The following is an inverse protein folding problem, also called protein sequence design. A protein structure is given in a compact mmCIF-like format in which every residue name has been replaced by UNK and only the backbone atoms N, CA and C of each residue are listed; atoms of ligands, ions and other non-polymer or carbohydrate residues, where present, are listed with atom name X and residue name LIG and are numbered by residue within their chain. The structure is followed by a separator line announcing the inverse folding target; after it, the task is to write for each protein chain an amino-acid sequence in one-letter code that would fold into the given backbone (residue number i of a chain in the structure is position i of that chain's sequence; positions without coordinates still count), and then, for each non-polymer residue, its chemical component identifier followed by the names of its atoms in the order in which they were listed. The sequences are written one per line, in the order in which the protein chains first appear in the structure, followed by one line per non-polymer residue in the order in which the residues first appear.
data_IF_844212917527
#
_entry.id   IF_844212917527
#
_cell.length_a   1.000
_cell.length_b   1.000
_cell.length_c   1.000
_cell.angle_alpha   90.00
_cell.angle_beta   90.00
_cell.angle_gamma   90.00
#
_symmetry.space_group_name_H-M   'P 1'
#
loop_
_entity.id
_entity.type
_entity.pdbx_description
1 polymer ?
#
# COMPACT_ATOMS: atom_id res chain seq x y z
N UNK A 1 8.49 34.77 -5.32
CA UNK A 1 9.61 33.89 -5.95
C UNK A 1 9.78 32.86 -5.28
N UNK A 2 9.55 31.54 -5.06
CA UNK A 2 9.69 30.59 -4.94
C UNK A 2 10.64 29.85 -3.94
N UNK A 3 10.96 30.09 -2.67
CA UNK A 3 11.96 29.34 -1.06
C UNK A 3 13.26 28.05 -2.14
N UNK A 4 14.12 28.25 -2.21
CA UNK A 4 14.80 26.83 -2.10
C UNK A 4 14.33 25.54 -2.22
N UNK A 5 13.77 25.60 -0.73
CA UNK A 5 13.59 24.81 -0.33
C UNK A 5 11.53 24.28 -1.00
N UNK A 6 10.79 24.89 -1.33
CA UNK A 6 10.20 24.86 -2.29
C UNK A 6 10.45 24.49 -3.19
N UNK A 7 11.53 24.40 -4.20
CA UNK A 7 11.78 24.32 -5.41
C UNK A 7 12.34 22.33 -5.29
N UNK A 8 13.14 22.19 -3.51
CA UNK A 8 13.62 21.14 -3.74
C UNK A 8 12.27 19.88 -3.63
N UNK A 9 11.41 20.37 -2.81
CA UNK A 9 10.16 19.56 -2.42
C UNK A 9 9.57 19.02 -3.83
N UNK A 10 9.50 20.48 -4.89
CA UNK A 10 8.39 20.14 -5.94
C UNK A 10 9.43 19.58 -7.18
N UNK A 11 10.60 19.44 -7.10
CA UNK A 11 11.68 18.50 -7.88
C UNK A 11 11.69 17.25 -7.33
N UNK A 12 11.60 16.66 -5.65
CA UNK A 12 11.69 15.74 -5.50
C UNK A 12 10.11 14.50 -6.09
N UNK A 13 9.15 15.86 -6.03
CA UNK A 13 8.11 15.00 -6.41
C UNK A 13 7.63 14.90 -8.25
N UNK A 14 7.91 15.72 -8.38
CA UNK A 14 8.32 15.36 -10.11
C UNK A 14 9.28 14.47 -10.53
N UNK A 15 10.26 14.07 -9.81
CA UNK A 15 10.95 12.89 -10.02
C UNK A 15 10.71 11.37 -9.29
N UNK A 16 9.98 11.49 -8.68
CA UNK A 16 8.51 10.43 -8.18
C UNK A 16 7.53 9.92 -9.29
N UNK A 17 7.26 11.38 -9.65
CA UNK A 17 6.10 11.25 -10.87
C UNK A 17 7.13 10.38 -11.85
N UNK A 18 7.66 11.12 -12.64
CA UNK A 18 8.92 10.39 -13.91
C UNK A 18 9.19 8.89 -13.65
N UNK A 19 9.64 8.70 -12.58
CA UNK A 19 11.10 7.70 -12.42
C UNK A 19 9.84 6.54 -11.89
N UNK A 20 8.83 6.15 -11.10
CA UNK A 20 8.57 5.32 -10.67
C UNK A 20 6.61 5.31 -11.24
N UNK A 21 6.53 6.55 -11.32
CA UNK A 21 4.67 6.36 -12.14
C UNK A 21 4.73 6.46 -13.70
N UNK A 22 6.00 6.71 -14.19
CA UNK A 22 6.12 7.29 -15.86
C UNK A 22 5.15 7.96 -16.40
N UNK A 23 5.09 9.28 -15.09
CA UNK A 23 4.00 10.50 -15.48
C UNK A 23 4.83 11.53 -15.29
N UNK A 24 4.81 11.87 -17.04
CA UNK A 24 5.44 13.62 -17.15
C UNK A 24 4.75 14.35 -16.78
N UNK A 25 5.15 15.61 -15.97
CA UNK A 25 3.44 16.55 -15.56
C UNK A 25 4.25 17.80 -16.30
N UNK A 26 3.32 18.20 -17.25
CA UNK A 26 3.41 19.02 -18.49
C UNK A 26 2.89 19.99 -17.37
N UNK A 27 3.42 21.47 -18.04
CA UNK A 27 2.93 22.71 -17.64
C UNK A 27 2.74 23.59 -18.94
N UNK A 28 2.15 22.84 -20.19
CA UNK A 28 1.77 23.47 -20.77
C UNK A 28 0.35 24.15 -20.84
N UNK A 29 -0.85 23.42 -19.86
CA UNK A 29 -1.88 23.87 -19.97
C UNK A 29 -2.65 22.98 -18.76
N UNK A 30 -3.49 24.26 -18.08
CA UNK A 30 -3.56 24.20 -16.66
C UNK A 30 -4.61 22.85 -16.41
N UNK A 31 -5.61 22.70 -17.49
CA UNK A 31 -6.58 21.48 -17.61
C UNK A 31 -5.22 20.30 -17.62
N UNK A 32 -4.48 19.86 -18.21
CA UNK A 32 -3.42 19.02 -18.18
C UNK A 32 -2.63 18.70 -17.18
N UNK A 33 -1.82 19.66 -16.81
CA UNK A 33 -1.19 19.93 -15.44
C UNK A 33 -2.05 19.24 -14.31
N UNK A 34 -3.23 19.91 -14.16
CA UNK A 34 -4.68 19.69 -12.73
C UNK A 34 -4.13 17.81 -12.96
N UNK A 35 -4.76 17.13 -13.95
CA UNK A 35 -5.01 15.99 -14.38
C UNK A 35 -4.08 15.05 -13.58
N UNK A 36 -2.66 15.34 -14.54
CA UNK A 36 -1.27 14.98 -14.42
C UNK A 36 -0.61 14.93 -13.24
N UNK A 37 -0.83 15.47 -11.97
CA UNK A 37 -0.97 15.95 -10.47
C UNK A 37 -2.24 14.83 -10.02
N UNK A 38 -3.20 15.10 -10.16
CA UNK A 38 -4.42 14.46 -9.99
C UNK A 38 -4.20 12.52 -9.67
N UNK A 39 -3.57 12.65 -11.13
CA UNK A 39 -2.95 11.22 -11.72
C UNK A 39 -2.09 10.66 -10.81
N UNK A 40 -1.04 11.35 -10.22
CA UNK A 40 0.30 11.10 -9.76
C UNK A 40 -0.07 10.97 -8.14
N UNK A 41 -1.05 11.65 -7.72
CA UNK A 41 -2.09 11.39 -6.10
C UNK A 41 -2.59 10.36 -6.11
N UNK A 42 -2.88 9.65 -7.10
CA UNK A 42 -3.90 8.58 -7.27
C UNK A 42 -2.88 7.49 -7.07
N UNK A 43 -2.20 7.50 -8.17
CA UNK A 43 -1.35 6.28 -8.10
C UNK A 43 -0.25 6.15 -6.68
N UNK A 44 -0.04 7.31 -5.82
CA UNK A 44 0.73 7.23 -4.71
C UNK A 44 -0.23 6.43 -4.20
N UNK A 45 -1.85 7.07 -3.55
CA UNK A 45 -2.51 6.21 -2.88
C UNK A 45 -2.83 4.81 -3.14
N UNK A 46 -3.00 4.15 -4.63
CA UNK A 46 -2.78 3.03 -4.78
C UNK A 46 -1.41 1.63 -4.37
N UNK A 47 -0.41 2.59 -4.54
CA UNK A 47 0.57 1.61 -3.93
C UNK A 47 0.75 1.11 -2.65
N UNK A 48 -0.26 1.17 -1.92
CA UNK A 48 -0.74 0.30 -0.59
C UNK A 48 -1.32 -0.97 -1.03
N UNK A 49 -1.31 -0.80 -1.94
CA UNK A 49 -2.55 -2.27 -2.25
C UNK A 49 -1.62 -3.89 -2.44
N UNK A 50 -0.58 -3.80 -2.94
CA UNK A 50 0.73 -4.45 -3.00
C UNK A 50 1.01 -4.84 -1.47
N UNK A 51 0.61 -4.10 -0.69
CA UNK A 51 1.30 -4.56 1.39
C UNK A 51 0.13 -4.96 1.25
N UNK A 52 -1.21 -4.71 1.34
CA UNK A 52 -2.25 -5.51 1.96
C UNK A 52 -2.14 -6.64 1.31
N UNK A 53 -2.19 -7.07 0.42
CA UNK A 53 -2.11 -8.29 -0.27
C UNK A 53 -0.84 -9.19 0.12
N UNK A 54 0.62 -9.05 0.57
CA UNK A 54 1.44 -9.46 1.02
C UNK A 54 0.76 -9.72 2.33
N UNK A 55 -0.10 -9.03 3.02
CA UNK A 55 -0.32 -9.19 4.38
C UNK A 55 -1.42 -10.44 4.95
N UNK A 56 -2.74 -10.37 3.54
CA UNK A 56 -3.29 -11.21 3.08
C UNK A 56 -2.61 -12.82 3.29
N UNK A 57 -1.82 -12.36 2.10
CA UNK A 57 -1.17 -13.59 2.27
C UNK A 57 0.01 -14.31 2.96
N UNK A 58 0.52 -13.21 4.16
CA UNK A 58 1.27 -13.95 4.62
C UNK A 58 0.24 -14.59 5.67
N UNK A 59 -1.12 -13.79 6.33
CA UNK A 59 -2.09 -14.46 7.34
C UNK A 59 -2.26 -16.10 6.57
N UNK A 60 -3.34 -15.84 5.38
CA UNK A 60 -3.39 -17.67 4.80
C UNK A 60 -1.90 -18.30 5.08
N UNK A 61 -1.00 -18.01 4.47
CA UNK A 61 0.36 -19.35 5.14
C UNK A 61 0.36 -19.65 5.96
N UNK A 62 0.33 -18.58 7.27
CA UNK A 62 0.43 -18.74 8.73
C UNK A 62 -0.77 -20.16 8.95
N UNK A 63 -2.15 -19.65 8.43
CA UNK A 63 -2.90 -20.32 9.19
C UNK A 63 -2.70 -21.72 8.65
N UNK A 64 -2.64 -21.84 6.93
CA UNK A 64 -1.88 -23.20 5.99
C UNK A 64 -1.05 -23.97 7.48
N UNK A 65 0.35 -23.19 7.79
CA UNK A 65 1.53 -23.81 8.88
C UNK A 65 0.99 -24.48 9.94
N UNK A 66 -0.31 -23.46 10.47
CA UNK A 66 -0.89 -23.95 11.91
C UNK A 66 -2.03 -24.75 11.27
N UNK A 67 -2.56 -25.33 10.47
CA UNK A 67 -3.13 -26.29 10.28
C UNK A 67 -2.73 -27.75 10.21
N UNK A 68 -1.19 -27.46 9.18
CA UNK A 68 -0.35 -28.99 9.42
C UNK A 68 0.72 -28.95 11.04
N UNK A 69 0.12 -28.23 11.64
CA UNK A 69 1.20 -28.37 12.86
C UNK A 69 -0.05 -28.90 14.15
N UNK A 70 -1.39 -28.91 13.38
CA UNK A 70 -2.05 -29.66 14.11
C UNK A 70 -1.90 -31.42 14.19
N UNK A 71 -2.12 -32.12 15.39
CA UNK A 71 -2.36 -33.19 15.15
C UNK A 71 -3.45 -34.08 14.47
N UNK A 72 -3.20 -34.41 13.55
CA UNK A 72 -4.32 -35.46 13.05
C UNK A 72 -5.02 -36.48 13.39
N UNK A 73 -5.92 -35.54 14.63
CA UNK A 73 -6.80 -36.87 15.22
C UNK A 73 -7.53 -37.63 14.28
N UNK A 74 -6.75 -39.17 14.16
CA UNK A 74 -7.32 -39.67 13.57
C UNK A 74 -8.73 -40.08 13.84
N UNK A 75 -9.67 -40.13 13.48
CA UNK A 75 -11.15 -40.37 13.61
C UNK A 75 -11.16 -42.08 13.91
N UNK A 76 -11.44 -42.59 14.49
CA UNK A 76 -11.59 -43.62 15.57
C UNK A 76 -12.52 -44.82 14.57
N UNK A 77 -11.37 -45.22 13.44
CA UNK A 77 -11.92 -46.06 12.53
C UNK A 77 -12.49 -47.29 13.57
N UNK A 78 -13.93 -47.68 13.67
CA UNK A 78 -14.38 -48.69 14.90
C UNK A 78 -14.12 -49.86 13.66
N UNK A 79 -13.51 -50.97 14.86
CA UNK A 79 -12.86 -52.64 14.27
C UNK A 79 -13.62 -52.76 12.90
N UNK A 80 -12.80 -53.59 12.42
CA UNK A 80 -13.35 -54.82 11.51
C UNK A 80 -11.62 -55.75 11.74
N UNK A 81 -12.35 -57.04 12.02
CA UNK A 81 -11.28 -57.68 12.18
C UNK A 81 -10.18 -58.30 11.28
N UNK A 82 -9.09 -58.36 10.94
CA UNK A 82 -8.81 -58.84 9.97
C UNK A 82 -7.53 -57.67 9.45
N UNK A 83 -6.11 -59.01 9.81
CA UNK A 83 -4.65 -59.20 10.29
C UNK A 83 -4.24 -58.19 9.39
N UNK A 84 -3.17 -56.99 9.86
CA UNK A 84 -2.71 -55.80 9.06
C UNK A 84 -1.22 -55.53 9.55
N UNK A 85 -0.73 -55.05 7.85
CA UNK A 85 0.62 -55.23 7.81
C UNK A 85 0.91 -54.24 8.95
N UNK A 86 2.42 -54.14 9.19
CA UNK A 86 2.59 -53.24 10.35
C UNK A 86 2.43 -51.99 9.70
N UNK A 87 1.63 -51.04 10.43
CA UNK A 87 1.65 -49.63 10.42
C UNK A 87 3.03 -48.57 10.35
N UNK A 88 4.17 -48.97 10.57
CA UNK A 88 5.35 -48.45 10.64
C UNK A 88 6.00 -47.57 9.52
N UNK A 89 5.72 -48.34 8.74
CA UNK A 89 6.67 -47.74 7.08
C UNK A 89 5.53 -46.74 6.79
N UNK A 90 4.53 -46.59 6.71
CA UNK A 90 3.67 -45.39 6.40
C UNK A 90 3.72 -44.35 7.19
N UNK A 91 4.18 -44.21 8.42
CA UNK A 91 4.48 -43.35 9.80
C UNK A 91 5.67 -42.49 9.01
N UNK A 92 6.47 -43.11 8.43
CA UNK A 92 8.10 -42.39 8.48
C UNK A 92 8.19 -41.22 7.41
N UNK A 93 7.74 -41.99 6.12
CA UNK A 93 7.32 -41.02 4.55
C UNK A 93 6.23 -39.85 4.96
N UNK A 94 5.22 -39.60 5.80
CA UNK A 94 4.36 -39.10 6.34
C UNK A 94 4.96 -38.15 6.77
N UNK A 95 5.78 -38.21 8.14
CA UNK A 95 6.72 -37.09 8.62
C UNK A 95 7.58 -36.66 8.02
N UNK A 96 8.42 -37.15 7.29
CA UNK A 96 9.31 -36.11 6.25
C UNK A 96 8.67 -36.07 5.34
N UNK A 97 7.65 -36.13 4.40
CA UNK A 97 7.11 -35.35 3.83
C UNK A 97 6.17 -33.86 4.65
N UNK A 98 5.78 -34.25 5.71
CA UNK A 98 5.34 -33.13 6.30
C UNK A 98 6.27 -32.28 7.17
N UNK A 99 7.56 -32.83 7.64
CA UNK A 99 8.50 -31.73 7.25
C UNK A 99 8.82 -30.97 6.36
N UNK A 100 9.41 -31.43 5.28
CA UNK A 100 9.73 -30.87 4.06
C UNK A 100 8.73 -29.94 4.01
N UNK A 101 7.46 -29.78 3.91
CA UNK A 101 6.09 -29.01 3.42
C UNK A 101 6.83 -27.79 4.54
N UNK A 102 6.52 -27.92 6.09
CA UNK A 102 6.89 -27.27 6.86
C UNK A 102 8.17 -26.32 6.83
N UNK A 103 9.27 -26.91 6.23
CA UNK A 103 10.34 -25.85 5.56
C UNK A 103 10.14 -24.96 4.44
N UNK A 104 9.47 -25.73 3.42
CA UNK A 104 8.90 -24.83 2.32
C UNK A 104 7.94 -23.68 2.62
N UNK A 105 7.16 -23.85 3.81
CA UNK A 105 6.11 -22.79 4.04
C UNK A 105 6.52 -21.84 5.07
N UNK A 106 7.78 -22.31 6.25
CA UNK A 106 8.70 -21.16 6.18
C UNK A 106 9.44 -20.24 5.74
N UNK A 107 10.25 -21.22 4.47
CA UNK A 107 10.93 -20.36 3.48
C UNK A 107 9.75 -18.92 2.84
N UNK A 108 9.03 -19.52 2.45
CA UNK A 108 7.74 -18.61 1.74
C UNK A 108 7.35 -17.34 2.58
N UNK A 109 6.84 -18.07 3.92
CA UNK A 109 6.66 -16.85 5.07
C UNK A 109 8.15 -15.71 5.28
N UNK A 110 9.12 -16.27 5.01
CA UNK A 110 10.51 -15.58 5.21
C UNK A 110 10.36 -14.67 4.19
N UNK A 111 10.61 -15.35 2.64
CA UNK A 111 10.15 -14.26 1.23
C UNK A 111 9.55 -13.44 1.74
N UNK A 112 8.19 -13.42 1.88
CA UNK A 112 7.34 -12.57 1.66
C UNK A 112 7.02 -11.39 2.69
N UNK A 113 7.93 -11.76 4.16
CA UNK A 113 8.19 -10.76 5.22
C UNK A 113 9.28 -10.18 4.51
N UNK A 114 10.17 -10.43 3.85
CA UNK A 114 11.15 -9.71 3.38
C UNK A 114 11.11 -8.68 2.24
N UNK A 115 10.03 -9.34 0.98
CA UNK A 115 9.18 -8.19 0.31
C UNK A 115 8.56 -7.27 1.21
N UNK A 116 7.63 -7.48 1.85
CA UNK A 116 6.40 -6.58 2.71
C UNK A 116 7.25 -5.51 3.20
N UNK A 117 8.32 -5.98 3.80
CA UNK A 117 9.32 -4.90 4.35
C UNK A 117 9.88 -3.99 3.44
N UNK A 118 10.94 -4.34 2.53
CA UNK A 118 10.74 -3.64 1.26
C UNK A 118 9.98 -2.80 0.55
N UNK A 119 9.05 -3.32 0.56
CA UNK A 119 7.77 -2.22 -0.41
C UNK A 119 7.10 -1.08 0.95
N UNK A 120 7.31 -1.43 2.49
CA UNK A 120 6.56 -0.71 3.49
C UNK A 120 8.14 0.42 3.22
N UNK A 121 8.96 0.29 3.54
CA UNK A 121 9.94 1.41 3.53
C UNK A 121 9.67 2.66 2.01
N UNK A 122 9.54 1.27 0.58
CA UNK A 122 9.37 2.38 -0.44
C UNK A 122 7.82 3.26 0.09
N UNK A 123 7.08 2.81 0.36
CA UNK A 123 5.55 3.59 0.57
C UNK A 123 6.05 4.69 1.43
N UNK A 124 6.70 4.35 2.58
CA UNK A 124 6.75 5.18 3.74
C UNK A 124 7.77 6.68 3.37
N UNK A 125 8.93 6.59 1.71
CA UNK A 125 9.23 7.37 1.37
C UNK A 125 8.24 8.27 0.47
N UNK A 126 7.77 7.67 -0.60
CA UNK A 126 6.71 8.66 -1.26
C UNK A 126 5.66 9.19 -0.12
N UNK A 127 5.15 8.53 0.92
CA UNK A 127 4.19 9.25 2.06
C UNK A 127 4.98 10.42 2.26
N UNK A 128 6.22 10.72 2.36
CA UNK A 128 6.95 11.35 3.30
C UNK A 128 7.02 12.69 1.52
N UNK A 129 7.09 12.45 0.81
CA UNK A 129 7.40 13.31 -0.49
C UNK A 129 5.74 13.95 -0.52
N UNK A 130 4.54 13.02 -0.58
CA UNK A 130 3.34 13.54 -0.69
C UNK A 130 2.94 14.62 0.59
N UNK A 131 3.45 14.26 1.63
CA UNK A 131 3.49 15.34 3.01
C UNK A 131 4.26 16.29 2.71
N UNK A 132 5.35 16.33 2.29
CA UNK A 132 6.15 17.41 2.48
C UNK A 132 5.55 18.05 1.23
N UNK A 133 4.69 17.84 -0.13
CA UNK A 133 4.62 18.48 -1.39
C UNK A 133 3.21 19.34 -0.54
N UNK A 134 2.53 18.69 0.58
CA UNK A 134 1.34 19.44 0.88
C UNK A 134 1.44 20.49 1.68
N UNK A 135 2.95 20.30 2.64
CA UNK A 135 3.37 21.65 3.23
C UNK A 135 3.36 22.97 2.36
N UNK A 136 3.55 23.22 1.28
CA UNK A 136 3.58 24.22 0.14
C UNK A 136 2.06 24.47 0.33
N UNK A 137 1.33 23.92 0.55
CA UNK A 137 0.10 24.32 0.84
C UNK A 137 -0.52 25.45 1.62
N UNK A 138 -1.04 27.16 1.61
CA UNK A 138 -1.68 27.39 2.61
C UNK A 138 -2.36 27.54 3.99
N UNK A 139 -3.35 26.47 3.34
CA UNK A 139 -4.86 26.15 4.23
C UNK A 139 -4.45 24.94 4.61
N UNK A 140 -4.53 24.92 5.48
CA UNK A 140 -4.29 23.42 6.79
C UNK A 140 -5.67 22.69 6.88
N UNK A 141 -6.61 23.11 6.88
CA UNK A 141 -8.06 22.36 6.37
C UNK A 141 -8.00 21.43 5.05
N UNK A 142 -7.27 22.05 3.92
CA UNK A 142 -6.69 21.86 2.64
C UNK A 142 -5.73 20.30 3.07
N UNK A 143 -4.78 20.74 3.34
CA UNK A 143 -3.89 19.86 3.56
C UNK A 143 -4.19 18.36 4.03
N UNK A 144 -4.79 18.57 5.38
CA UNK A 144 -5.38 17.79 6.29
C UNK A 144 -6.40 16.81 5.17
N UNK A 145 -7.30 17.85 4.40
CA UNK A 145 -8.81 16.62 3.69
C UNK A 145 -7.72 16.07 2.10
N UNK A 146 -6.33 16.66 1.72
CA UNK A 146 -5.80 15.71 1.13
C UNK A 146 -5.12 14.40 1.98
N UNK A 147 -4.64 14.78 2.88
CA UNK A 147 -3.76 13.57 3.46
C UNK A 147 -4.84 12.40 3.72
N UNK A 148 -5.98 12.50 4.38
CA UNK A 148 -7.08 11.71 4.50
C UNK A 148 -8.22 11.29 3.26
N UNK A 149 -7.97 12.05 2.28
CA UNK A 149 -8.02 11.48 0.65
C UNK A 149 -7.51 10.51 0.24
N UNK A 150 -6.07 10.87 0.16
CA UNK A 150 -5.37 9.92 -0.46
C UNK A 150 -4.47 9.27 0.49
N UNK A 151 -3.73 9.33 1.47
CA UNK A 151 -2.85 8.60 2.18
C UNK A 151 -3.81 7.76 3.16
N UNK A 152 -4.81 8.10 3.60
CA UNK A 152 -5.80 7.28 4.58
C UNK A 152 -7.00 6.73 3.56
N UNK A 153 -6.66 6.77 2.47
CA UNK A 153 -7.73 6.80 1.53
C UNK A 153 -9.52 6.50 1.95
N UNK A 154 -9.62 7.78 2.78
CA UNK A 154 -11.14 7.73 3.37
C UNK A 154 -12.23 8.47 2.15
N UNK A 155 -13.14 7.99 2.24
CA UNK A 155 -14.47 8.61 1.40
C UNK A 155 -14.70 9.79 2.01
N UNK A 156 -15.18 10.46 1.23
CA UNK A 156 -15.29 12.12 1.21
C UNK A 156 -16.14 12.50 1.85
N UNK A 157 -17.21 11.49 2.18
CA UNK A 157 -18.51 11.17 3.26
C UNK A 157 -17.98 11.57 4.80
N UNK A 158 -17.14 10.58 4.75
CA UNK A 158 -16.51 10.11 5.73
C UNK A 158 -15.94 11.25 6.31
N UNK A 159 -14.60 12.27 5.75
CA UNK A 159 -13.94 13.26 5.98
C UNK A 159 -14.95 14.41 5.84
N UNK A 160 -15.95 14.68 5.41
CA UNK A 160 -16.99 15.62 5.68
C UNK A 160 -17.45 15.22 7.65
N UNK A 161 -18.04 14.24 7.61
CA UNK A 161 -18.58 13.53 9.23
C UNK A 161 -17.06 14.32 10.26
N UNK A 162 -16.20 13.96 9.57
CA UNK A 162 -15.08 13.63 10.50
C UNK A 162 -14.54 14.98 11.18
N UNK A 163 -14.98 16.02 9.93
CA UNK A 163 -14.01 17.52 10.14
C UNK A 163 -15.65 18.36 10.98
N UNK A 164 -16.46 18.23 10.10
CA UNK A 164 -17.78 18.59 10.79
C UNK A 164 -18.33 19.97 8.86
N UNK A 165 -17.71 19.50 8.15
CA UNK A 165 -17.99 19.86 6.70
C UNK A 165 -18.93 19.42 6.13
N UNK A 166 -19.76 20.32 4.85
CA UNK A 166 -20.65 19.28 4.19
C UNK A 166 -19.26 18.72 2.66
N UNK A 167 -19.78 17.64 2.49
CA UNK A 167 -19.47 16.79 1.36
C UNK A 167 -19.24 17.56 -0.06
N UNK A 168 -19.88 18.66 -0.58
CA UNK A 168 -19.40 19.41 -1.25
C UNK A 168 -18.05 20.01 -1.25
N UNK A 169 -17.97 20.96 0.65
CA UNK A 169 -17.12 21.59 0.42
C UNK A 169 -15.59 20.76 0.78
N UNK A 170 -15.82 19.47 1.16
CA UNK A 170 -14.62 18.37 0.77
C UNK A 170 -14.34 18.11 -0.54
N UNK A 171 -15.23 18.43 -1.23
CA UNK A 171 -15.16 18.00 -3.13
C UNK A 171 -14.22 19.22 -3.29
N UNK A 172 -14.38 20.56 -2.68
CA UNK A 172 -13.79 21.61 -3.26
C UNK A 172 -12.64 21.83 -2.60
N UNK A 173 -12.43 21.21 -1.17
CA UNK A 173 -10.88 21.32 -0.64
C UNK A 173 -10.03 20.79 -1.56
N UNK A 174 -10.49 19.14 -1.94
CA UNK A 174 -9.52 18.53 -2.55
C UNK A 174 -9.48 19.21 -3.92
N UNK A 175 -10.07 19.56 -5.01
CA UNK A 175 -9.79 20.40 -6.07
C UNK A 175 -9.27 21.53 -5.74
N UNK A 176 -9.33 22.36 -5.29
CA UNK A 176 -8.55 23.75 -4.96
C UNK A 176 -7.22 23.37 -4.73
N UNK A 177 -7.11 21.82 -3.98
CA UNK A 177 -5.42 21.84 -3.27
C UNK A 177 -4.70 20.95 -4.86
N UNK A 178 -5.72 20.29 -5.49
CA UNK A 178 -4.65 19.83 -6.65
C UNK A 178 -4.32 21.03 -7.15
N UNK A 179 -5.25 22.25 -7.45
CA UNK A 179 -5.15 23.54 -8.10
C UNK A 179 -3.97 24.37 -7.62
N UNK A 180 -3.58 24.09 -6.45
CA UNK A 180 -2.74 24.98 -6.32
C UNK A 180 -1.49 24.55 -6.09
N UNK A 181 -1.14 23.34 -5.81
CA UNK A 181 -0.33 22.32 -6.17
C UNK A 181 0.25 23.06 -7.78
N UNK A 182 -0.93 22.38 -8.44
CA UNK A 182 -0.59 22.30 -9.85
C UNK A 182 0.17 23.69 -10.59
N UNK A 183 -0.62 25.15 -9.64
CA UNK A 183 0.12 26.48 -9.97
C UNK A 183 1.44 26.33 -9.49
N UNK A 184 1.73 25.73 -8.69
CA UNK A 184 3.32 25.88 -7.81
C UNK A 184 4.14 24.97 -9.28
N UNK A 185 3.54 23.85 -9.19
CA UNK A 185 4.65 23.32 -10.10
C UNK A 185 5.21 24.04 -11.35
N UNK A 186 3.87 24.82 -11.94
CA UNK A 186 3.96 25.52 -13.60
C UNK A 186 5.01 26.88 -13.23
N UNK A 187 4.53 27.61 -12.12
CA UNK A 187 5.79 28.30 -11.30
C UNK A 187 7.12 28.18 -10.92
N UNK A 188 7.46 26.64 -10.97
CA UNK A 188 8.65 26.12 -10.78
C UNK A 188 9.44 25.59 -12.15
N UNK A 189 8.50 25.35 -13.05
CA UNK A 189 8.97 24.96 -14.18
C UNK A 189 9.60 26.87 -15.28
N UNK A 190 8.79 27.24 -14.50
CA UNK A 190 9.08 28.83 -15.66
C UNK A 190 10.11 29.34 -15.23
N UNK A 191 11.10 29.33 -14.39
CA UNK A 191 12.24 29.89 -14.04
C UNK A 191 13.90 29.27 -14.23
#
# INVERSE_FOLDING_TARGET
MLVEQEKEIIQTFLDLCKDKFNVDISTQNDKRTYNEVKQAFNLISNDRYPIMRLEQDLNKKRQDFEDIQRPYVRGESYGGEGGGAPINSFRVSYDENIHILRMEIEQELSDIAVQKTILEKQLKEEFSIFENLLILLPNQTQRQVLLMAYLDKRRYGDIANTLGYEYNTICQYVSNGIRDISKKIKQYRKI
#
